data_IF_235615750823
#
_entry.id   IF_235615750823
#
_cell.length_a   1.000
_cell.length_b   1.000
_cell.length_c   1.000
_cell.angle_alpha   90.00
_cell.angle_beta   90.00
_cell.angle_gamma   90.00
#
_symmetry.space_group_name_H-M   'P 1'
#
loop_
_entity.id
_entity.type
_entity.pdbx_description
1 polymer ?
#
# COMPACT_ATOMS: atom_id res chain seq x y z
N UNK A 1 3.52 13.05 -5.66
CA UNK A 1 3.86 12.25 -4.72
C UNK A 1 4.01 10.94 -5.15
N UNK A 2 4.41 9.75 -5.00
CA UNK A 2 4.46 8.52 -5.34
C UNK A 2 4.10 8.13 -3.94
N UNK A 3 3.83 6.56 -4.26
CA UNK A 3 2.72 5.78 -3.18
C UNK A 3 3.00 3.95 -3.53
N UNK A 4 3.61 3.22 -3.04
CA UNK A 4 3.78 1.83 -3.38
C UNK A 4 2.86 1.23 -1.97
N UNK A 5 2.14 0.33 -2.17
CA UNK A 5 1.53 -0.84 -1.09
C UNK A 5 1.96 -1.66 -1.49
N UNK A 6 2.59 -2.65 -0.19
CA UNK A 6 3.31 -3.41 -0.68
C UNK A 6 2.35 -4.82 -0.47
N UNK A 7 2.22 -5.76 -1.47
CA UNK A 7 1.21 -6.78 -1.30
C UNK A 7 1.66 -8.27 -0.46
N UNK A 8 3.07 -8.24 0.18
CA UNK A 8 4.30 -9.16 0.19
C UNK A 8 4.73 -8.66 0.93
N UNK A 9 5.86 -9.46 2.05
CA UNK A 9 6.51 -9.06 3.12
C UNK A 9 8.02 -8.92 1.95
N UNK A 10 8.78 -7.86 2.17
CA UNK A 10 10.27 -7.52 1.53
C UNK A 10 11.36 -6.41 2.77
N UNK A 11 12.24 -7.55 3.07
CA UNK A 11 13.44 -6.76 3.70
C UNK A 11 13.93 -5.07 3.09
N UNK A 12 13.75 -4.40 3.84
CA UNK A 12 14.02 -2.90 3.76
C UNK A 12 15.75 -2.67 3.08
N UNK A 13 16.10 -3.60 3.00
CA UNK A 13 17.92 -3.41 2.16
C UNK A 13 17.57 -4.00 1.04
N UNK A 14 16.93 -5.58 0.94
CA UNK A 14 17.06 -5.96 -0.59
C UNK A 14 16.08 -5.38 -1.51
N UNK A 15 14.53 -3.90 -0.36
CA UNK A 15 14.32 -3.22 -1.77
C UNK A 15 15.27 -2.47 -2.17
N UNK A 16 15.96 -1.32 -1.21
CA UNK A 16 17.06 -0.56 -1.69
C UNK A 16 17.87 -0.84 -2.74
N UNK A 17 18.59 -2.31 -2.64
CA UNK A 17 18.68 -2.68 -3.55
C UNK A 17 18.22 -2.99 -5.30
N UNK A 18 17.26 -3.59 -4.45
CA UNK A 18 16.16 -3.45 -5.70
C UNK A 18 15.79 -2.03 -6.57
N UNK A 19 15.68 -0.85 -6.29
CA UNK A 19 15.41 0.38 -6.36
C UNK A 19 16.44 0.62 -7.11
N UNK A 20 17.79 0.74 -6.56
CA UNK A 20 19.28 0.63 -7.27
C UNK A 20 19.36 0.27 -8.58
N UNK A 21 19.22 -0.94 -8.76
CA UNK A 21 19.68 -1.84 -9.97
C UNK A 21 18.55 -1.07 -11.11
N UNK A 22 17.51 -0.65 -11.06
CA UNK A 22 16.38 -0.40 -11.53
C UNK A 22 16.69 1.07 -12.08
N UNK A 23 17.56 2.01 -11.33
CA UNK A 23 18.14 3.18 -11.63
C UNK A 23 18.79 2.93 -12.61
N UNK A 24 19.88 2.34 -11.87
CA UNK A 24 21.28 1.89 -12.96
C UNK A 24 20.94 0.89 -14.40
N UNK A 25 19.52 0.12 -14.70
CA UNK A 25 19.26 -0.19 -15.70
C UNK A 25 19.02 0.99 -16.64
N UNK A 26 18.34 2.30 -16.27
CA UNK A 26 18.40 3.22 -17.02
C UNK A 26 19.43 4.30 -17.53
N UNK A 27 20.51 3.71 -17.54
CA UNK A 27 22.00 4.46 -17.96
C UNK A 27 22.02 5.72 -17.15
N UNK A 28 21.36 5.75 -15.90
CA UNK A 28 22.12 6.83 -15.17
C UNK A 28 23.42 6.57 -14.36
N UNK A 29 24.73 6.76 -15.29
CA UNK A 29 25.66 6.57 -14.23
C UNK A 29 25.74 7.91 -13.68
N UNK A 30 25.79 7.56 -12.71
CA UNK A 30 25.98 8.38 -11.58
C UNK A 30 27.08 7.75 -10.42
N UNK A 31 27.88 8.50 -10.30
CA UNK A 31 28.87 7.88 -9.17
C UNK A 31 28.21 8.34 -7.69
N UNK A 32 26.72 8.42 -7.47
CA UNK A 32 26.24 8.39 -6.40
C UNK A 32 25.38 7.18 -5.96
N UNK A 33 25.59 6.15 -6.92
CA UNK A 33 24.58 5.44 -6.62
C UNK A 33 24.72 4.47 -5.06
N UNK A 34 25.75 4.04 -4.97
CA UNK A 34 26.67 3.66 -3.93
C UNK A 34 26.29 4.15 -2.34
N UNK A 35 26.36 5.52 -2.51
CA UNK A 35 25.94 6.47 -1.46
C UNK A 35 24.35 6.86 -1.12
N UNK A 36 23.55 6.88 -2.45
CA UNK A 36 22.06 5.77 -2.02
C UNK A 36 21.64 4.72 -1.87
N UNK A 37 22.36 4.24 -1.80
CA UNK A 37 21.99 2.41 -1.66
C UNK A 37 22.21 2.70 -0.57
N UNK A 38 23.15 3.19 0.37
CA UNK A 38 23.84 2.88 2.00
C UNK A 38 22.56 3.62 2.69
N UNK A 39 22.28 4.99 2.34
CA UNK A 39 21.35 5.58 2.98
C UNK A 39 19.92 4.82 2.62
N UNK A 40 19.51 4.36 1.91
CA UNK A 40 18.12 3.91 1.38
C UNK A 40 18.07 2.50 2.65
N UNK A 41 19.62 1.79 2.80
CA UNK A 41 19.30 0.23 3.30
C UNK A 41 19.68 1.05 5.04
N UNK A 42 20.25 2.40 5.49
CA UNK A 42 19.83 2.78 6.77
C UNK A 42 18.45 3.16 7.51
N UNK A 43 17.93 3.40 5.94
CA UNK A 43 16.88 4.34 6.93
C UNK A 43 15.27 3.17 6.57
N UNK A 44 15.23 2.42 5.25
CA UNK A 44 14.59 1.73 4.85
C UNK A 44 13.93 0.75 6.15
N UNK A 45 12.61 0.35 6.54
CA UNK A 45 12.38 -0.62 7.67
C UNK A 45 11.94 -1.98 6.25
N UNK A 46 12.13 -3.41 7.68
CA UNK A 46 11.47 -4.16 6.63
C UNK A 46 10.01 -3.91 6.68
N UNK A 47 8.97 -3.94 5.12
CA UNK A 47 8.04 -4.21 5.02
C UNK A 47 7.23 -4.88 4.80
N UNK A 48 5.94 -4.71 5.43
CA UNK A 48 4.85 -6.22 5.55
C UNK A 48 3.63 -6.36 4.47
N UNK A 49 2.75 -7.41 4.10
CA UNK A 49 1.95 -6.74 3.74
C UNK A 49 1.02 -5.63 3.81
N UNK A 50 0.00 -4.88 3.24
CA UNK A 50 -0.10 -3.41 3.54
C UNK A 50 0.70 -2.00 3.61
N UNK A 51 1.58 -2.60 4.51
CA UNK A 51 2.36 -1.39 4.92
C UNK A 51 2.41 -0.36 3.13
N UNK A 52 3.04 0.78 3.64
CA UNK A 52 2.32 1.89 2.49
C UNK A 52 3.98 2.80 3.02
N UNK A 53 4.80 2.98 1.36
CA UNK A 53 5.88 3.25 1.44
C UNK A 53 5.39 4.87 0.30
N UNK A 54 5.27 6.11 1.06
CA UNK A 54 5.53 7.17 -0.12
C UNK A 54 6.79 7.76 -0.05
N UNK A 55 6.92 8.35 -1.56
CA UNK A 55 7.69 9.62 -2.07
C UNK A 55 7.31 10.68 -2.27
N UNK A 56 7.89 12.10 -1.13
CA UNK A 56 7.56 13.16 -1.42
C UNK A 56 9.09 13.48 -2.14
N UNK A 57 8.22 14.13 -3.74
CA UNK A 57 9.09 15.03 -4.69
C UNK A 57 9.04 16.25 -4.40
N UNK A 58 10.07 16.95 -4.04
CA UNK A 58 9.96 19.01 -4.12
C UNK A 58 10.93 19.35 -5.22
N UNK A 59 10.78 20.29 -5.53
CA UNK A 59 11.48 21.04 -6.47
C UNK A 59 12.98 20.92 -6.44
N UNK A 60 13.58 20.69 -5.20
CA UNK A 60 15.09 20.21 -4.94
C UNK A 60 15.40 19.19 -4.38
N UNK A 61 14.46 18.25 -3.85
CA UNK A 61 15.02 17.30 -2.65
C UNK A 61 13.66 16.64 -2.67
N UNK A 62 13.77 15.62 -2.28
CA UNK A 62 13.05 14.25 -1.47
C UNK A 62 13.30 13.55 -0.58
N UNK A 63 11.92 13.16 0.00
CA UNK A 63 12.06 12.29 1.03
C UNK A 63 11.24 10.97 1.10
N UNK A 64 11.30 10.32 2.32
CA UNK A 64 10.10 9.05 2.01
C UNK A 64 9.09 8.87 3.35
N UNK A 65 8.33 8.61 3.66
CA UNK A 65 7.55 7.84 4.47
C UNK A 65 7.28 6.83 4.67
N UNK A 66 7.62 6.47 5.41
CA UNK A 66 7.14 4.67 5.49
C UNK A 66 5.87 4.53 6.44
N UNK A 67 4.97 4.39 6.10
CA UNK A 67 3.53 4.42 6.72
C UNK A 67 3.00 5.88 7.11
N UNK A 68 3.52 6.07 8.22
CA UNK A 68 3.18 7.53 9.09
C UNK A 68 4.55 7.85 9.57
N UNK A 69 5.09 7.62 8.96
CA UNK A 69 6.89 8.07 9.84
C UNK A 69 7.69 8.72 8.69
N UNK A 70 8.11 10.25 8.84
CA UNK A 70 8.95 10.48 7.87
C UNK A 70 10.39 9.89 7.97
N UNK A 71 11.01 9.44 7.06
CA UNK A 71 12.38 8.88 7.01
C UNK A 71 13.24 10.28 7.19
N UNK A 72 14.59 9.68 8.25
CA UNK A 72 15.56 10.40 8.45
C UNK A 72 16.51 10.75 7.26
N UNK A 73 15.85 10.69 6.20
CA UNK A 73 17.22 11.38 5.57
C UNK A 73 16.30 12.10 4.04
N UNK A 74 17.03 13.08 3.60
CA UNK A 74 16.44 14.12 2.00
C UNK A 74 17.38 13.97 1.38
N UNK A 75 17.02 13.23 0.18
CA UNK A 75 17.57 13.27 -1.54
C UNK A 75 18.09 14.34 -2.17
N UNK A 76 18.67 14.07 -2.62
CA UNK A 76 18.75 15.40 -3.52
C UNK A 76 18.41 15.26 -4.80
N UNK A 77 18.21 16.79 -5.87
CA UNK A 77 17.48 16.17 -6.79
C UNK A 77 17.74 15.03 -8.05
N UNK A 78 19.16 14.51 -8.59
CA UNK A 78 19.70 13.97 -8.76
C UNK A 78 18.93 12.85 -8.59
N UNK A 79 18.74 11.85 -7.32
CA UNK A 79 17.87 10.58 -6.76
C UNK A 79 16.38 10.88 -7.26
N UNK A 80 15.93 11.83 -6.68
CA UNK A 80 14.75 12.01 -7.00
C UNK A 80 14.15 11.76 -8.68
N UNK A 81 15.17 12.79 -9.11
CA UNK A 81 14.77 12.35 -10.85
C UNK A 81 15.14 10.96 -11.35
N UNK A 82 16.10 10.38 -10.79
CA UNK A 82 16.22 8.98 -11.33
C UNK A 82 15.36 7.64 -10.63
N UNK A 83 14.92 8.08 -9.67
CA UNK A 83 13.85 7.40 -8.54
C UNK A 83 12.81 7.71 -9.12
N UNK A 84 11.94 8.71 -10.00
CA UNK A 84 10.71 8.76 -10.14
C UNK A 84 10.47 8.06 -11.53
N UNK A 85 11.97 8.15 -12.36
CA UNK A 85 12.08 7.55 -13.64
C UNK A 85 11.91 5.79 -13.96
N UNK A 86 12.01 5.21 -12.49
CA UNK A 86 11.54 4.38 -12.07
C UNK A 86 10.56 3.55 -13.05
N UNK A 87 9.51 4.39 -12.97
CA UNK A 87 8.00 4.23 -13.42
C UNK A 87 8.17 5.11 -14.78
N UNK A 88 8.88 6.39 -15.01
CA UNK A 88 8.41 7.07 -15.70
C UNK A 88 9.00 6.86 -17.42
N UNK A 89 10.06 6.04 -17.18
CA UNK A 89 11.61 5.93 -18.28
C UNK A 89 10.59 4.47 -19.32
N UNK A 90 10.86 4.55 -20.31
CA UNK A 90 10.33 3.86 -21.57
C UNK A 90 11.14 2.47 -21.18
N UNK A 91 12.58 2.48 -20.42
CA UNK A 91 13.11 1.07 -20.28
C UNK A 91 13.07 0.78 -19.29
N UNK A 92 11.53 1.01 -18.08
CA UNK A 92 11.28 0.64 -17.14
C UNK A 92 10.61 -0.72 -17.02
N UNK A 93 11.04 -1.67 -16.10
CA UNK A 93 10.26 -2.78 -15.99
C UNK A 93 8.91 -2.76 -15.42
N UNK A 94 8.42 -1.48 -15.30
CA UNK A 94 6.93 -0.89 -15.12
C UNK A 94 6.35 -0.40 -16.41
N UNK A 95 6.57 -0.79 -17.44
CA UNK A 95 6.27 0.66 -18.40
C UNK A 95 4.84 0.70 -18.76
N UNK A 96 3.75 -0.37 -18.34
CA UNK A 96 2.59 -0.48 -18.42
C UNK A 96 1.98 0.41 -17.43
N UNK A 97 2.85 0.82 -16.41
CA UNK A 97 2.07 1.74 -15.73
C UNK A 97 2.31 3.38 -15.95
N UNK A 98 3.36 3.66 -16.58
CA UNK A 98 3.57 4.72 -17.43
C UNK A 98 2.13 5.34 -18.06
N UNK A 99 1.60 5.08 -18.31
CA UNK A 99 0.13 5.56 -19.32
C UNK A 99 -0.56 6.07 -18.12
N UNK A 100 -1.11 5.72 -17.20
CA UNK A 100 -2.07 5.86 -15.74
C UNK A 100 -1.31 6.90 -15.25
N UNK A 101 0.28 6.66 -15.00
CA UNK A 101 1.16 8.16 -13.89
C UNK A 101 1.40 9.60 -15.27
N UNK A 102 0.78 9.15 -16.37
CA UNK A 102 1.40 10.12 -16.85
C UNK A 102 -0.44 10.56 -17.05
N UNK A 103 -1.39 10.59 -16.98
CA UNK A 103 -3.09 10.96 -16.65
C UNK A 103 -3.28 10.81 -17.60
N UNK A 104 -2.77 9.96 -19.10
CA UNK A 104 -3.10 9.25 -20.06
C UNK A 104 -4.28 8.22 -20.12
N UNK A 105 -4.32 7.03 -19.05
CA UNK A 105 -5.92 6.63 -19.04
C UNK A 105 -6.07 7.12 -17.44
N UNK A 106 -7.70 6.96 -17.32
CA UNK A 106 -8.15 7.19 -16.05
C UNK A 106 -8.21 5.64 -15.46
N UNK A 107 -7.63 5.54 -14.29
CA UNK A 107 -7.35 4.43 -12.78
C UNK A 107 -8.69 4.20 -12.84
N UNK A 108 -9.94 3.36 -14.02
CA UNK A 108 -10.74 2.52 -13.94
C UNK A 108 -10.68 1.39 -12.91
N UNK A 109 -10.29 0.86 -11.63
CA UNK A 109 -10.29 0.46 -11.21
C UNK A 109 -11.57 0.11 -10.71
N UNK A 110 -12.03 -0.82 -11.34
CA UNK A 110 -13.50 -1.65 -10.84
C UNK A 110 -13.14 -2.00 -9.89
N UNK A 111 -13.65 -1.88 -8.60
CA UNK A 111 -13.95 -2.02 -7.00
C UNK A 111 -14.38 -3.04 -6.93
N UNK A 112 -15.40 -3.73 -7.61
CA UNK A 112 -15.82 -4.80 -7.76
C UNK A 112 -15.28 -6.27 -7.34
N UNK A 113 -13.83 -6.03 -7.41
CA UNK A 113 -13.54 -7.38 -7.44
C UNK A 113 -12.99 -8.21 -6.69
N UNK A 114 -13.22 -7.55 -5.53
CA UNK A 114 -13.08 -7.61 -3.83
C UNK A 114 -14.05 -7.30 -2.51
N UNK A 115 -15.51 -7.32 -3.64
CA UNK A 115 -16.51 -7.43 -2.61
C UNK A 115 -17.34 -8.90 -2.65
N UNK A 116 -16.80 -9.69 -2.08
CA UNK A 116 -17.29 -10.53 -0.91
C UNK A 116 -18.20 -10.02 -0.23
N UNK A 117 -19.38 -10.05 -1.12
CA UNK A 117 -20.51 -10.03 0.03
C UNK A 117 -20.96 -11.48 0.04
N UNK A 118 -20.73 -12.13 1.21
CA UNK A 118 -20.95 -13.55 1.97
C UNK A 118 -22.38 -13.59 1.23
N UNK A 119 -22.94 -15.09 1.01
CA UNK A 119 -24.36 -14.97 0.77
C UNK A 119 -25.43 -14.66 1.39
N UNK A 120 -25.78 -13.76 1.93
CA UNK A 120 -26.72 -13.15 2.43
C UNK A 120 -28.53 -14.28 2.33
N UNK A 121 -28.02 -15.08 2.71
CA UNK A 121 -29.47 -16.21 3.21
C UNK A 121 -30.55 -14.83 3.42
N UNK A 122 -31.95 -14.85 2.21
CA UNK A 122 -32.62 -14.67 2.96
C UNK A 122 -33.51 -14.66 4.54
N UNK A 123 -33.73 -13.22 5.25
CA UNK A 123 -33.63 -13.38 6.27
C UNK A 123 -35.22 -14.12 6.40
N UNK A 124 -35.37 -15.28 6.18
CA UNK A 124 -36.89 -15.90 6.21
C UNK A 124 -37.53 -15.40 8.25
N UNK A 125 -38.49 -14.27 8.03
CA UNK A 125 -39.42 -14.25 9.28
C UNK A 125 -39.48 -15.23 9.93
N UNK A 126 -40.29 -16.06 9.29
CA UNK A 126 -40.54 -17.64 9.85
C UNK A 126 -40.07 -18.20 11.32
N UNK A 127 -38.38 -18.15 11.02
CA UNK A 127 -38.04 -18.80 11.54
C UNK A 127 -36.96 -17.87 12.84
N UNK A 128 -37.67 -16.59 12.74
CA UNK A 128 -37.30 -15.94 14.11
C UNK A 128 -38.48 -15.29 15.02
N UNK A 129 -39.50 -16.24 14.79
CA UNK A 129 -40.38 -16.27 15.47
C UNK A 129 -39.80 -17.19 17.38
N UNK A 130 -39.72 -16.46 18.19
CA UNK A 130 -38.98 -17.47 19.48
C UNK A 130 -40.21 -17.82 19.98
N UNK A 131 -39.94 -19.36 20.31
CA UNK A 131 -41.09 -20.63 20.74
C UNK A 131 -41.53 -19.83 22.00
N UNK A 132 -42.72 -19.52 22.31
CA UNK A 132 -42.82 -19.32 24.03
C UNK A 132 -43.06 -20.28 25.11
N UNK A 133 -42.02 -20.05 26.19
CA UNK A 133 -42.01 -21.18 26.98
C UNK A 133 -42.85 -22.18 27.27
N UNK A 134 -43.47 -23.17 27.23
CA UNK A 134 -44.38 -23.80 28.09
C UNK A 134 -44.41 -22.95 29.18
N UNK A 135 -45.88 -22.77 29.29
CA UNK A 135 -46.73 -22.90 31.10
C UNK A 135 -46.52 -21.33 31.82
N UNK A 136 -46.69 -20.21 31.75
CA UNK A 136 -46.72 -19.03 32.64
C UNK A 136 -47.96 -19.37 33.23
N UNK A 137 -47.85 -19.68 34.64
CA UNK A 137 -49.13 -19.66 35.33
C UNK A 137 -49.00 -18.84 36.44
N UNK A 138 -50.03 -17.56 35.93
CA UNK A 138 -49.56 -16.13 37.14
C UNK A 138 -50.50 -16.52 38.51
N UNK A 139 -51.03 -17.78 39.35
CA UNK A 139 -52.00 -17.69 40.02
C UNK A 139 -50.97 -18.17 41.46
N UNK A 140 -49.57 -18.24 41.16
CA UNK A 140 -48.41 -19.01 42.40
C UNK A 140 -47.98 -18.08 43.24
N UNK A 141 -47.88 -16.28 43.14
CA UNK A 141 -47.52 -14.90 43.69
C UNK A 141 -48.52 -15.02 44.98
N UNK A 142 -49.34 -15.54 45.56
CA UNK A 142 -50.19 -14.92 46.48
C UNK A 142 -50.27 -16.03 47.91
N UNK A 143 -48.87 -15.92 49.11
CA UNK A 143 -48.44 -16.35 50.21
C UNK A 143 -47.37 -15.94 50.97
N UNK A 144 -47.48 -14.50 51.43
CA UNK A 144 -46.19 -13.64 52.16
C UNK A 144 -47.57 -12.67 52.93
#
# INVERSE_FOLDING_TARGET
MFSIKYKKPIEGKNFAITLIKEMEAQQFNTDDTTAWLKKMQEIFPDFSPNDILNFVALENKGYFIANDTVLDHEFDTKFTQAFINIWLSPKSSFVKLQPQLLGQEKSGQNEQEFQYQPASEPFDEENSMPELPPNYDPQQNLKG
#
